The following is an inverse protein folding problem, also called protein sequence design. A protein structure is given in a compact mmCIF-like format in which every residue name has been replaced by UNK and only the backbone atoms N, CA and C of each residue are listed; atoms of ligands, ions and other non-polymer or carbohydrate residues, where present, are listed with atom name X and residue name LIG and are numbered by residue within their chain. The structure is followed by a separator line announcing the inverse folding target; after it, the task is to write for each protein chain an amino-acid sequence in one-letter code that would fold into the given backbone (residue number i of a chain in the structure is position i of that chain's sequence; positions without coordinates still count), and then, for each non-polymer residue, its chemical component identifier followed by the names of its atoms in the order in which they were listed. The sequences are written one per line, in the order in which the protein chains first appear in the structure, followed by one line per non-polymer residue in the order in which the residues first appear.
data_IF_420141985404
#
_entry.id   IF_420141985404
#
_cell.length_a   1.000
_cell.length_b   1.000
_cell.length_c   1.000
_cell.angle_alpha   90.00
_cell.angle_beta   90.00
_cell.angle_gamma   90.00
#
_symmetry.space_group_name_H-M   'P 1'
#
loop_
_entity.id
_entity.type
_entity.pdbx_description
1 polymer ?
#
# COMPACT_ATOMS: atom_id res chain seq x y z
N UNK A 1 -22.18 -51.64 -1.47
CA UNK A 1 -20.96 -51.01 -1.35
C UNK A 1 -21.11 -49.45 -1.29
N UNK A 2 -20.82 -48.82 -0.36
CA UNK A 2 -20.73 -47.47 -0.48
C UNK A 2 -19.01 -47.00 -0.50
N UNK A 3 -19.40 -46.12 -1.73
CA UNK A 3 -17.52 -45.84 -2.00
C UNK A 3 -17.45 -44.40 -1.41
N UNK A 4 -16.90 -44.33 -0.26
CA UNK A 4 -16.32 -43.20 0.67
C UNK A 4 -15.49 -42.32 -0.26
N UNK A 5 -16.17 -41.29 -0.96
CA UNK A 5 -15.03 -40.30 -1.80
C UNK A 5 -14.18 -39.84 -0.16
N UNK A 6 -12.76 -40.37 -0.61
CA UNK A 6 -11.93 -39.24 -0.33
C UNK A 6 -11.48 -38.03 -0.29
N UNK A 7 -12.09 -36.66 0.47
CA UNK A 7 -11.72 -35.40 0.49
C UNK A 7 -10.00 -35.55 -0.28
N UNK A 8 -9.86 -34.49 -1.06
CA UNK A 8 -8.43 -34.84 -2.06
C UNK A 8 -7.85 -33.86 -0.49
N UNK A 9 -6.53 -34.27 -0.17
CA UNK A 9 -5.47 -33.48 0.72
C UNK A 9 -5.39 -32.65 0.01
N UNK A 10 -5.04 -31.37 0.43
CA UNK A 10 -4.72 -30.14 0.15
C UNK A 10 -2.56 -30.50 0.14
N UNK A 11 -2.40 -31.53 0.06
CA UNK A 11 -1.02 -31.51 0.42
C UNK A 11 -0.23 -32.02 -0.74
N UNK A 12 -0.69 -31.29 -1.74
CA UNK A 12 0.44 -31.28 -3.35
C UNK A 12 0.61 -29.65 -3.99
N UNK A 13 -0.04 -28.95 -3.25
CA UNK A 13 0.11 -27.56 -3.76
C UNK A 13 1.63 -27.17 -3.20
N UNK A 14 2.49 -27.16 -4.32
CA UNK A 14 3.97 -26.76 -4.06
C UNK A 14 4.24 -25.03 -3.95
N UNK A 15 3.69 -24.55 -2.71
CA UNK A 15 3.34 -23.26 -3.12
C UNK A 15 4.48 -22.44 -3.32
N UNK A 16 4.84 -21.55 -4.02
CA UNK A 16 6.18 -20.79 -4.30
C UNK A 16 6.21 -19.67 -2.84
N UNK A 17 7.11 -18.90 -2.89
CA UNK A 17 6.87 -17.92 -1.83
C UNK A 17 6.43 -16.93 -3.10
N UNK A 18 5.74 -15.66 -2.15
CA UNK A 18 5.16 -14.72 -2.82
C UNK A 18 6.18 -13.02 -2.01
N UNK A 19 6.45 -12.86 -3.05
CA UNK A 19 7.33 -11.47 -2.41
C UNK A 19 6.30 -10.01 -3.67
N UNK A 20 5.79 -9.22 -2.33
CA UNK A 20 5.04 -7.91 -2.60
C UNK A 20 6.39 -6.74 -2.58
N UNK A 21 5.71 -5.90 -3.84
CA UNK A 21 6.37 -4.89 -3.87
C UNK A 21 5.48 -3.51 -3.62
N UNK A 22 5.14 -2.39 -3.02
CA UNK A 22 4.23 -1.76 -2.64
C UNK A 22 4.81 -0.83 -3.81
N UNK A 23 3.89 0.60 -4.14
CA UNK A 23 4.35 1.54 -5.33
C UNK A 23 4.92 2.70 -4.44
N UNK A 24 4.39 4.22 -5.42
CA UNK A 24 6.13 5.19 -5.07
C UNK A 24 5.16 5.96 -4.02
N UNK A 25 6.22 5.91 -2.67
CA UNK A 25 6.06 6.52 -1.25
C UNK A 25 5.04 5.76 -0.50
N UNK A 26 4.35 4.75 -0.68
CA UNK A 26 3.77 3.25 0.15
C UNK A 26 5.15 2.62 0.93
N UNK A 27 4.24 1.46 1.58
CA UNK A 27 5.17 0.44 2.80
C UNK A 27 4.42 -0.52 2.40
N UNK A 28 5.30 -1.84 2.60
CA UNK A 28 4.82 -3.01 2.80
C UNK A 28 3.16 -3.57 3.38
N UNK A 29 2.94 -2.23 4.49
CA UNK A 29 1.36 -1.95 5.28
C UNK A 29 0.34 -1.81 4.03
N UNK A 30 0.63 -1.62 3.00
CA UNK A 30 -0.79 -1.57 2.08
C UNK A 30 -1.01 -3.04 1.76
N UNK A 31 -0.24 -4.15 1.92
CA UNK A 31 -0.35 -5.26 1.65
C UNK A 31 -1.29 -6.44 2.64
N UNK A 32 -1.38 -5.40 3.53
CA UNK A 32 -1.69 -6.40 5.25
C UNK A 32 -3.33 -7.17 4.63
N UNK A 33 -4.37 -6.76 4.10
CA UNK A 33 -5.25 -7.02 3.43
C UNK A 33 -5.14 -8.86 2.68
N UNK A 34 -4.21 -7.92 1.57
CA UNK A 34 -3.80 -9.17 0.79
C UNK A 34 -3.19 -10.52 1.35
N UNK A 35 -2.29 -10.03 1.93
CA UNK A 35 -1.79 -11.07 2.79
C UNK A 35 -2.74 -12.04 3.72
N UNK A 36 -3.58 -11.33 3.85
CA UNK A 36 -4.64 -12.09 4.94
C UNK A 36 -5.51 -12.97 4.12
N UNK A 37 -5.91 -12.21 2.76
CA UNK A 37 -6.63 -12.61 1.71
C UNK A 37 -5.64 -14.41 1.50
N UNK A 38 -4.39 -14.35 0.92
CA UNK A 38 -3.38 -15.42 0.79
C UNK A 38 -3.46 -16.72 1.72
N UNK A 39 -3.25 -15.94 2.87
CA UNK A 39 -3.76 -16.84 4.29
C UNK A 39 -4.44 -17.57 4.55
N UNK A 40 -5.73 -16.84 4.56
CA UNK A 40 -7.45 -17.27 4.16
C UNK A 40 -7.10 -18.21 3.49
N UNK A 41 -6.75 -18.65 2.69
CA UNK A 41 -6.77 -19.53 1.34
C UNK A 41 -5.38 -20.21 1.49
N UNK A 42 -5.08 -20.66 2.47
CA UNK A 42 -4.22 -21.59 2.81
C UNK A 42 -2.45 -21.35 2.33
N UNK A 43 -2.21 -20.38 2.19
CA UNK A 43 -1.19 -20.29 1.66
C UNK A 43 -0.24 -19.91 2.99
N UNK A 44 1.32 -20.78 2.85
CA UNK A 44 1.74 -20.56 4.54
C UNK A 44 2.10 -18.98 4.73
N UNK A 45 2.27 -18.71 5.86
CA UNK A 45 2.53 -16.97 6.28
C UNK A 45 3.91 -17.19 6.12
N UNK A 46 4.96 -18.46 6.18
CA UNK A 46 6.22 -18.12 6.06
C UNK A 46 7.04 -18.12 4.69
N UNK A 47 5.94 -18.03 3.45
CA UNK A 47 6.20 -18.04 2.49
C UNK A 47 5.57 -16.59 1.75
N UNK A 48 4.96 -15.84 2.72
CA UNK A 48 4.30 -14.26 2.36
C UNK A 48 5.43 -13.47 2.42
N UNK A 49 6.09 -12.45 2.22
CA UNK A 49 6.94 -11.44 1.64
C UNK A 49 6.45 -10.24 1.60
N UNK A 50 7.19 -9.46 1.82
CA UNK A 50 6.93 -7.99 1.69
C UNK A 50 8.54 -7.47 1.58
N UNK A 51 8.66 -6.07 0.74
CA UNK A 51 9.92 -5.36 0.75
C UNK A 51 9.38 -3.86 1.44
N UNK A 52 9.93 -3.00 2.09
CA UNK A 52 10.03 -1.74 2.47
C UNK A 52 11.21 -1.70 1.46
N UNK A 53 10.97 -0.55 0.32
CA UNK A 53 11.97 0.06 0.24
C UNK A 53 12.19 1.45 1.33
N UNK A 54 13.42 1.67 1.48
CA UNK A 54 14.26 3.18 2.16
C UNK A 54 13.63 4.39 1.97
N UNK A 55 13.75 4.54 0.49
CA UNK A 55 13.26 5.94 0.23
C UNK A 55 12.40 5.31 -0.69
N UNK A 56 10.96 5.38 -0.74
CA UNK A 56 9.97 4.69 -1.72
C UNK A 56 9.32 5.39 -2.54
N UNK A 57 9.70 6.85 -2.64
CA UNK A 57 9.62 8.29 -3.59
C UNK A 57 10.53 7.70 -4.83
N UNK A 58 10.09 7.93 -6.04
CA UNK A 58 10.70 8.13 -7.64
C UNK A 58 11.68 9.72 -7.01
N UNK A 59 12.96 9.54 -7.72
CA UNK A 59 13.73 10.64 -8.26
C UNK A 59 12.72 11.47 -9.26
N UNK A 60 12.87 12.76 -9.29
CA UNK A 60 12.32 13.50 -10.48
C UNK A 60 13.21 13.15 -11.57
N UNK A 61 14.50 13.06 -12.14
CA UNK A 61 15.07 12.78 -12.87
C UNK A 61 15.82 11.68 -12.17
N UNK A 62 15.42 10.45 -12.95
CA UNK A 62 16.46 8.55 -12.55
C UNK A 62 17.77 8.87 -12.49
N UNK A 63 18.76 9.54 -13.49
CA UNK A 63 19.68 10.09 -14.07
C UNK A 63 20.22 10.61 -13.04
N UNK A 64 19.90 11.43 -11.97
CA UNK A 64 20.31 12.63 -11.13
C UNK A 64 19.52 12.01 -9.78
N UNK A 65 21.19 12.32 -8.70
CA UNK A 65 20.84 12.00 -7.37
C UNK A 65 19.77 12.84 -6.91
N UNK A 66 18.97 12.49 -5.80
CA UNK A 66 18.23 13.36 -5.08
C UNK A 66 17.76 12.64 -3.87
N UNK A 67 18.61 13.79 -2.86
CA UNK A 67 18.70 13.03 -1.28
C UNK A 67 16.84 12.54 -1.06
N UNK A 68 16.62 11.41 -0.30
CA UNK A 68 15.15 10.87 0.27
C UNK A 68 14.35 10.71 -0.61
N UNK A 69 15.13 10.27 -2.14
CA UNK A 69 14.51 9.28 -3.24
C UNK A 69 15.55 8.86 -3.72
N UNK A 70 14.60 7.29 -4.53
CA UNK A 70 15.53 6.17 -5.22
C UNK A 70 15.00 6.10 -6.57
N UNK A 71 16.13 5.98 -7.42
CA UNK A 71 16.29 6.02 -8.76
C UNK A 71 15.48 3.94 -8.96
N UNK A 72 15.30 3.88 -10.70
CA UNK A 72 14.93 2.67 -10.58
C UNK A 72 15.88 1.54 -10.63
N UNK A 73 17.34 1.91 -10.76
CA UNK A 73 18.36 0.84 -10.11
C UNK A 73 18.57 0.45 -9.09
N UNK A 74 18.15 1.41 -7.80
CA UNK A 74 18.43 1.13 -6.74
C UNK A 74 16.81 0.15 -5.96
N UNK A 75 15.82 1.17 -6.48
CA UNK A 75 14.69 0.23 -6.69
C UNK A 75 14.49 -1.54 -6.59
N UNK A 76 14.84 -1.65 -7.83
CA UNK A 76 15.54 -2.66 -8.84
C UNK A 76 16.67 -3.76 -7.70
N UNK A 77 17.64 -3.07 -6.98
CA UNK A 77 18.20 -3.90 -6.42
C UNK A 77 17.61 -3.85 -4.90
N UNK A 78 16.74 -3.32 -4.59
CA UNK A 78 15.95 -3.45 -3.37
C UNK A 78 15.20 -4.71 -3.65
N UNK A 79 14.69 -5.19 -4.56
CA UNK A 79 13.97 -5.99 -4.90
C UNK A 79 14.99 -7.17 -5.38
N UNK A 80 15.81 -6.87 -5.61
CA UNK A 80 16.81 -8.52 -5.93
C UNK A 80 17.22 -8.72 -4.72
N UNK A 81 17.38 -7.99 -3.89
CA UNK A 81 18.15 -9.03 -2.67
C UNK A 81 16.93 -9.25 -1.82
N UNK A 82 15.96 -9.01 -1.85
CA UNK A 82 14.64 -9.30 -1.01
C UNK A 82 14.34 -11.15 -1.75
N UNK A 83 14.34 -11.16 -3.19
CA UNK A 83 14.33 -12.31 -3.93
C UNK A 83 15.16 -13.04 -3.70
N UNK A 84 16.55 -12.70 -3.65
CA UNK A 84 17.65 -13.80 -3.09
C UNK A 84 18.09 -14.31 -1.87
N UNK A 85 17.79 -13.20 -0.74
CA UNK A 85 16.81 -14.04 0.55
C UNK A 85 16.56 -14.72 0.49
N UNK A 86 15.02 -14.18 0.21
CA UNK A 86 13.51 -15.18 0.10
C UNK A 86 14.34 -16.69 -0.73
N UNK A 87 14.94 -16.80 -1.63
CA UNK A 87 15.23 -18.27 -2.42
C UNK A 87 16.18 -18.72 -1.17
N UNK A 88 17.13 -18.26 -0.26
CA UNK A 88 18.50 -18.68 0.43
C UNK A 88 17.63 -19.19 1.08
N UNK A 89 16.51 -18.97 2.22
CA UNK A 89 15.90 -19.10 3.43
C UNK A 89 14.99 -19.99 2.61
N UNK A 90 13.88 -20.18 1.73
CA UNK A 90 13.15 -21.01 1.52
C UNK A 90 13.29 -22.63 1.22
N UNK A 91 14.90 -22.08 -0.26
CA UNK A 91 15.31 -23.02 -0.44
C UNK A 91 14.63 -23.45 -2.29
N UNK A 92 13.33 -22.79 -2.25
CA UNK A 92 12.69 -22.38 -3.28
C UNK A 92 14.01 -21.83 -4.85
N UNK A 93 13.51 -22.59 -6.20
CA UNK A 93 14.10 -22.33 -7.21
C UNK A 93 13.85 -20.80 -8.00
N UNK A 94 12.33 -20.57 -7.49
CA UNK A 94 11.87 -19.41 -8.40
C UNK A 94 10.64 -18.60 -7.32
N UNK A 95 10.32 -17.45 -6.90
CA UNK A 95 9.45 -16.70 -6.45
C UNK A 95 8.55 -16.31 -6.94
N UNK A 96 7.20 -15.84 -6.93
CA UNK A 96 6.17 -15.00 -7.51
C UNK A 96 6.13 -14.00 -7.02
N UNK A 97 6.30 -12.41 -7.86
CA UNK A 97 6.11 -11.63 -7.52
C UNK A 97 4.70 -10.61 -8.14
N UNK A 98 4.28 -10.05 -7.22
CA UNK A 98 3.22 -9.24 -6.86
C UNK A 98 3.32 -7.70 -6.60
N UNK A 99 3.39 -6.90 -7.65
CA UNK A 99 3.45 -5.28 -7.40
C UNK A 99 2.04 -4.28 -7.92
N UNK A 100 2.34 -3.21 -7.04
CA UNK A 100 1.44 -2.24 -7.11
C UNK A 100 2.11 -0.81 -7.67
N UNK A 101 1.57 -0.05 -8.68
CA UNK A 101 1.99 0.92 -9.36
C UNK A 101 3.59 1.01 -9.57
N UNK A 102 4.59 1.61 -9.08
CA UNK A 102 5.65 1.98 -9.09
C UNK A 102 6.92 0.50 -9.10
N UNK A 103 6.15 -0.26 -8.28
CA UNK A 103 6.44 -1.47 -7.92
C UNK A 103 6.01 -2.74 -8.77
N UNK A 104 5.73 -2.36 -10.18
CA UNK A 104 5.40 -3.10 -11.41
C UNK A 104 6.81 -2.38 -11.98
N UNK A 105 7.39 -0.99 -12.03
CA UNK A 105 8.44 -0.63 -12.81
C UNK A 105 9.76 -1.37 -12.43
N UNK A 106 9.76 -1.72 -10.86
CA UNK A 106 11.07 -2.27 -10.32
C UNK A 106 10.89 -4.13 -10.79
N UNK A 107 9.42 -4.50 -10.68
CA UNK A 107 9.37 -5.90 -11.43
C UNK A 107 10.18 -6.16 -12.84
N UNK A 108 9.35 -5.59 -13.53
CA UNK A 108 9.86 -5.36 -14.92
C UNK A 108 11.52 -5.29 -14.95
N UNK A 109 11.89 -4.61 -14.35
CA UNK A 109 13.66 -4.16 -14.60
C UNK A 109 14.49 -5.80 -13.99
N UNK A 110 13.86 -6.04 -12.58
CA UNK A 110 14.18 -7.06 -12.23
C UNK A 110 14.55 -8.54 -13.24
N UNK A 111 12.71 -8.48 -13.80
CA UNK A 111 13.14 -9.55 -14.23
C UNK A 111 13.69 -9.64 -15.84
N UNK A 112 13.89 -8.13 -16.56
CA UNK A 112 14.50 -7.74 -17.51
C UNK A 112 15.78 -7.77 -17.93
N UNK A 113 16.46 -6.93 -16.65
CA UNK A 113 17.85 -6.19 -16.68
C UNK A 113 18.54 -7.06 -15.46
N UNK A 114 18.02 -6.76 -14.38
CA UNK A 114 18.41 -7.59 -13.06
C UNK A 114 18.45 -9.22 -12.88
N UNK A 115 18.61 -9.48 -13.88
CA UNK A 115 18.54 -11.52 -13.76
C UNK A 115 17.61 -11.86 -13.43
N UNK A 116 16.30 -11.63 -13.38
CA UNK A 116 15.24 -12.26 -12.57
C UNK A 116 14.33 -13.34 -13.57
N UNK A 117 14.93 -13.81 -14.39
CA UNK A 117 14.38 -14.20 -16.07
C UNK A 117 13.73 -15.48 -15.55
N UNK A 118 14.94 -15.90 -14.54
CA UNK A 118 14.73 -17.45 -14.67
C UNK A 118 14.15 -17.39 -13.24
N UNK A 119 14.46 -16.66 -12.17
CA UNK A 119 14.14 -16.48 -10.91
C UNK A 119 12.82 -16.17 -10.24
N UNK A 120 12.05 -15.87 -11.41
CA UNK A 120 10.06 -15.74 -11.30
C UNK A 120 9.33 -16.62 -11.99
N UNK A 121 8.69 -16.76 -11.34
CA UNK A 121 7.33 -17.88 -12.52
C UNK A 121 6.69 -17.39 -12.31
N UNK A 122 6.34 -16.10 -11.62
CA UNK A 122 4.87 -15.38 -11.99
C UNK A 122 4.42 -14.14 -11.77
N UNK A 123 4.52 -13.01 -12.45
CA UNK A 123 4.57 -11.39 -12.30
C UNK A 123 3.34 -11.02 -12.15
N UNK A 124 2.66 -10.63 -11.00
CA UNK A 124 1.38 -9.65 -11.69
C UNK A 124 1.25 -8.50 -11.34
N UNK A 125 0.73 -7.53 -11.74
CA UNK A 125 0.86 -6.02 -11.45
C UNK A 125 -0.67 -5.47 -11.53
N UNK A 126 -0.58 -4.81 -11.05
CA UNK A 126 -1.84 -3.68 -10.65
C UNK A 126 -1.35 -2.78 -10.79
N UNK A 127 -2.14 -1.55 -11.40
CA UNK A 127 -2.64 -0.42 -11.65
C UNK A 127 -0.75 -0.21 -12.64
N UNK A 128 0.32 -0.71 -13.44
CA UNK A 128 1.31 -0.44 -13.31
C UNK A 128 1.90 0.73 -14.63
N UNK A 129 2.87 1.59 -14.21
CA UNK A 129 3.08 2.39 -14.78
C UNK A 129 3.84 2.57 -16.29
N UNK A 130 3.29 1.21 -16.91
CA UNK A 130 3.93 0.78 -18.13
C UNK A 130 4.36 1.19 -19.06
N UNK A 131 3.37 1.97 -19.47
CA UNK A 131 3.51 3.23 -20.44
C UNK A 131 3.46 4.59 -20.00
N UNK A 132 4.12 4.34 -18.52
CA UNK A 132 3.88 6.12 -17.80
C UNK A 132 2.53 6.69 -17.22
N UNK A 133 2.60 7.48 -16.89
CA UNK A 133 1.88 8.68 -16.31
C UNK A 133 1.23 9.39 -17.08
N UNK A 134 2.25 9.48 -18.24
CA UNK A 134 2.32 10.98 -19.08
C UNK A 134 2.97 10.12 -20.27
N UNK A 135 3.16 10.20 -21.77
CA UNK A 135 3.76 10.01 -22.43
C UNK A 135 4.02 11.16 -23.97
N UNK A 136 4.16 12.34 -23.43
CA UNK A 136 4.57 13.46 -23.82
C UNK A 136 5.95 14.05 -24.15
N UNK A 137 6.49 13.98 -25.20
CA UNK A 137 8.07 13.99 -25.52
C UNK A 137 8.18 15.36 -25.13
N UNK A 138 9.66 15.09 -24.05
CA UNK A 138 10.47 16.49 -23.66
C UNK A 138 9.76 16.89 -22.38
N UNK A 139 8.54 16.68 -22.09
CA UNK A 139 7.99 17.14 -20.42
C UNK A 139 9.21 17.15 -19.42
N UNK A 140 9.06 15.57 -19.39
CA UNK A 140 10.03 15.25 -18.14
C UNK A 140 10.86 13.79 -18.37
N UNK A 141 11.12 13.73 -19.97
CA UNK A 141 11.84 12.06 -19.97
C UNK A 141 12.65 11.62 -19.49
N UNK A 142 13.30 12.12 -18.10
CA UNK A 142 14.25 11.57 -17.28
C UNK A 142 13.50 10.99 -16.08
N UNK A 143 12.13 11.14 -16.41
CA UNK A 143 10.83 10.59 -15.38
C UNK A 143 11.40 9.08 -15.31
N UNK A 144 11.04 8.03 -14.59
CA UNK A 144 10.81 6.93 -14.61
C UNK A 144 9.07 6.80 -15.10
N UNK A 145 8.30 7.59 -14.77
CA UNK A 145 7.21 7.73 -15.35
C UNK A 145 7.04 8.20 -16.31
N UNK A 146 7.92 8.93 -17.35
CA UNK A 146 7.65 9.21 -18.43
C UNK A 146 7.70 7.94 -19.74
N UNK A 147 6.42 7.99 -20.26
CA UNK A 147 6.49 6.79 -21.31
C UNK A 147 7.12 7.10 -22.74
N UNK A 148 7.56 8.79 -22.93
CA UNK A 148 8.73 9.01 -23.57
C UNK A 148 9.80 9.03 -23.13
N UNK A 149 10.10 8.21 -21.88
CA UNK A 149 11.82 8.54 -21.09
C UNK A 149 12.74 7.17 -21.41
N UNK A 150 13.98 7.27 -21.60
CA UNK A 150 14.36 6.16 -21.96
C UNK A 150 14.07 4.64 -21.58
N UNK A 151 14.05 4.76 -19.72
CA UNK A 151 13.65 3.62 -19.11
C UNK A 151 12.10 3.02 -19.12
N UNK A 152 11.41 3.58 -19.79
CA UNK A 152 9.93 2.84 -20.13
C UNK A 152 9.88 2.52 -22.06
N UNK A 153 10.58 3.07 -22.77
CA UNK A 153 11.14 3.09 -24.15
C UNK A 153 11.57 1.84 -23.73
N UNK A 154 12.89 1.35 -23.30
CA UNK A 154 13.82 -0.09 -23.06
C UNK A 154 12.50 -1.21 -22.81
N UNK A 155 11.74 -1.05 -21.62
CA UNK A 155 10.97 -1.84 -20.96
C UNK A 155 9.87 -2.26 -21.93
N UNK A 156 9.36 -1.38 -23.17
CA UNK A 156 8.45 -1.72 -23.78
C UNK A 156 9.06 -2.01 -25.40
N UNK A 157 10.01 -2.02 -25.30
CA UNK A 157 11.04 -2.63 -26.30
C UNK A 157 10.26 -3.99 -26.87
N UNK A 158 10.30 -4.85 -27.92
CA UNK A 158 10.03 -6.02 -28.20
C UNK A 158 10.89 -6.94 -27.66
N UNK A 159 10.38 -7.92 -26.56
CA UNK A 159 11.08 -9.01 -25.87
C UNK A 159 11.32 -10.23 -26.80
N UNK A 160 10.40 -10.53 -28.01
CA UNK A 160 10.15 -11.58 -29.16
C UNK A 160 9.51 -11.22 -30.73
N UNK A 161 9.62 -12.25 -31.32
CA UNK A 161 9.11 -11.53 -32.71
C UNK A 161 7.39 -11.61 -32.95
N UNK A 162 6.81 -11.80 -32.00
CA UNK A 162 5.68 -11.40 -31.24
C UNK A 162 5.59 -9.97 -31.23
N UNK A 163 6.52 -9.05 -30.74
CA UNK A 163 6.79 -8.08 -30.45
C UNK A 163 6.24 -7.83 -29.10
N UNK A 164 5.95 -8.99 -27.86
CA UNK A 164 5.59 -9.06 -26.48
C UNK A 164 6.49 -8.13 -25.76
N UNK A 165 6.13 -7.66 -24.76
CA UNK A 165 6.50 -6.34 -23.98
C UNK A 165 7.13 -7.02 -22.54
N UNK A 166 6.55 -8.45 -22.37
CA UNK A 166 7.06 -9.19 -21.20
C UNK A 166 8.22 -10.19 -21.47
N UNK A 167 9.00 -10.37 -20.39
CA UNK A 167 10.68 -10.58 -20.12
C UNK A 167 10.38 -12.35 -19.54
N UNK A 168 11.10 -13.29 -20.53
CA UNK A 168 11.35 -14.73 -19.52
C UNK A 168 10.24 -15.97 -19.50
N UNK A 169 10.46 -16.91 -19.91
CA UNK A 169 9.63 -17.97 -19.18
C UNK A 169 8.44 -17.21 -17.95
N UNK A 170 8.53 -16.73 -17.47
CA UNK A 170 7.73 -15.91 -16.40
C UNK A 170 6.15 -15.71 -17.21
N UNK A 171 5.49 -15.88 -16.44
CA UNK A 171 4.12 -15.83 -16.68
C UNK A 171 3.89 -14.52 -16.15
N UNK A 172 2.50 -13.55 -17.12
CA UNK A 172 2.55 -12.44 -16.64
C UNK A 172 1.38 -11.96 -16.77
N UNK A 173 0.49 -11.18 -15.33
CA UNK A 173 -0.57 -10.87 -15.49
C UNK A 173 -0.50 -9.03 -15.20
N UNK A 174 -1.46 -8.44 -16.12
CA UNK A 174 -1.64 -6.90 -15.39
C UNK A 174 -3.14 -7.08 -15.03
N UNK A 175 -3.52 -6.07 -14.05
CA UNK A 175 -4.77 -5.74 -13.79
C UNK A 175 -4.67 -4.03 -13.77
N UNK A 176 -5.96 -3.67 -14.37
CA UNK A 176 -6.33 -2.15 -14.65
C UNK A 176 -7.46 -2.22 -13.73
N UNK A 177 -7.98 -0.88 -13.43
CA UNK A 177 -9.23 -0.39 -13.99
C UNK A 177 -9.62 -0.21 -15.38
N UNK A 178 -10.94 -0.22 -15.69
CA UNK A 178 -11.76 0.30 -16.71
C UNK A 178 -11.63 1.89 -17.25
N UNK A 179 -11.52 2.57 -16.05
CA UNK A 179 -11.45 4.04 -16.14
C UNK A 179 -11.14 4.87 -15.24
N UNK A 180 -11.14 4.21 -13.92
CA UNK A 180 -10.85 5.30 -12.71
C UNK A 180 -9.55 5.10 -11.94
N UNK A 181 -8.38 4.85 -12.69
CA UNK A 181 -7.06 4.50 -12.14
C UNK A 181 -6.43 5.98 -12.44
N UNK A 182 -6.01 6.97 -11.27
CA UNK A 182 -5.38 8.04 -10.96
C UNK A 182 -4.46 8.24 -11.89
N UNK A 183 -3.70 7.55 -12.53
CA UNK A 183 -2.37 7.57 -13.15
C UNK A 183 -2.82 7.23 -15.04
N UNK A 184 -3.29 6.38 -15.16
CA UNK A 184 -4.04 5.96 -16.01
C UNK A 184 -5.10 6.26 -16.46
N UNK A 185 -4.57 8.15 -17.65
CA UNK A 185 -5.57 8.59 -17.69
C UNK A 185 -5.65 9.70 -18.66
N UNK A 186 -6.43 9.97 -19.65
CA UNK A 186 -6.36 10.36 -21.08
C UNK A 186 -6.20 11.82 -20.56
N UNK A 187 -6.49 12.63 -19.45
CA UNK A 187 -6.22 14.30 -18.94
C UNK A 187 -5.26 14.32 -18.00
N UNK A 188 -4.50 15.30 -17.49
CA UNK A 188 -3.72 15.32 -17.12
C UNK A 188 -4.30 15.84 -15.34
N UNK A 189 -5.24 15.50 -15.01
CA UNK A 189 -6.25 16.28 -14.17
C UNK A 189 -5.17 15.90 -12.80
N UNK A 190 -4.75 14.50 -12.05
CA UNK A 190 -3.81 14.38 -10.86
C UNK A 190 -2.57 14.21 -11.84
N UNK A 191 -2.19 15.56 -12.98
CA UNK A 191 -0.15 15.72 -12.42
C UNK A 191 -0.27 17.20 -12.72
N UNK A 192 -1.64 17.76 -12.17
CA UNK A 192 -1.12 19.30 -12.49
C UNK A 192 -1.29 20.15 -13.66
N UNK A 193 -2.04 18.85 -14.85
CA UNK A 193 -2.19 19.83 -16.10
C UNK A 193 -3.39 19.51 -16.29
N UNK A 194 -4.27 19.44 -15.96
CA UNK A 194 -5.96 19.32 -15.62
C UNK A 194 -6.25 20.04 -17.21
N UNK A 195 -6.91 19.51 -18.01
CA UNK A 195 -7.59 19.99 -19.47
C UNK A 195 -6.23 19.05 -20.83
N UNK A 196 -4.51 19.23 -20.54
CA UNK A 196 -3.77 18.85 -20.88
C UNK A 196 -3.74 16.83 -21.46
N UNK A 197 -3.71 16.83 -22.74
CA UNK A 197 -3.83 15.48 -22.82
C UNK A 197 -2.33 14.64 -23.02
N UNK A 198 -2.62 13.37 -21.77
CA UNK A 198 -1.24 12.50 -20.92
C UNK A 198 -0.71 11.97 -22.11
N UNK A 199 -1.50 12.01 -23.25
CA UNK A 199 -1.18 10.71 -24.11
C UNK A 199 -0.77 8.90 -23.87
N UNK A 200 -1.24 8.91 -22.55
CA UNK A 200 -1.41 7.60 -21.95
C UNK A 200 -3.08 7.30 -21.61
N UNK A 201 -3.39 6.27 -22.00
CA UNK A 201 -4.85 5.77 -22.27
C UNK A 201 -5.65 5.49 -21.02
N UNK A 202 -6.54 4.55 -20.53
CA UNK A 202 -7.10 4.00 -19.58
C UNK A 202 -6.68 2.42 -19.35
N UNK A 203 -5.62 2.35 -20.82
CA UNK A 203 -5.10 0.77 -21.08
C UNK A 203 -3.71 0.95 -20.91
N UNK A 204 -3.10 1.90 -20.44
CA UNK A 204 -1.80 1.86 -20.52
C UNK A 204 -0.54 1.20 -19.47
N UNK A 205 -2.04 0.74 -18.29
CA UNK A 205 -1.42 -0.16 -17.93
C UNK A 205 -1.25 -1.38 -18.24
N UNK A 206 -1.72 -1.85 -19.18
CA UNK A 206 -1.48 -3.21 -20.24
C UNK A 206 0.03 -3.79 -20.39
N UNK A 207 0.36 -4.71 -20.93
CA UNK A 207 1.51 -5.08 -21.41
C UNK A 207 1.13 -6.28 -22.54
N UNK A 208 1.72 -6.06 -23.08
CA UNK A 208 1.45 -7.14 -24.60
C UNK A 208 2.15 -7.94 -24.20
N UNK A 209 1.40 -9.54 -24.54
CA UNK A 209 2.22 -11.08 -23.88
C UNK A 209 2.09 -11.25 -22.27
N UNK A 210 1.24 -10.09 -21.68
CA UNK A 210 0.57 -10.54 -21.29
C UNK A 210 -0.68 -10.92 -20.55
N UNK A 211 -1.80 -11.74 -19.33
CA UNK A 211 -3.29 -11.54 -19.31
C UNK A 211 -3.26 -10.37 -19.10
N UNK A 212 -3.97 -10.08 -19.77
CA UNK A 212 -4.56 -8.49 -19.24
C UNK A 212 -6.02 -8.04 -18.85
N UNK A 213 -6.14 -8.11 -16.84
CA UNK A 213 -7.31 -8.06 -16.41
C UNK A 213 -7.89 -6.53 -16.63
N UNK A 214 -9.17 -6.60 -16.68
CA UNK A 214 -9.63 -5.59 -16.54
C UNK A 214 -11.01 -5.43 -15.74
N UNK A 215 -11.41 -4.66 -14.63
CA UNK A 215 -12.04 -4.65 -13.24
C UNK A 215 -12.43 -3.31 -13.26
N UNK A 216 -13.60 -3.17 -13.64
CA UNK A 216 -14.44 -2.18 -13.48
C UNK A 216 -14.65 -0.89 -12.35
N UNK A 217 -14.46 -0.24 -12.41
CA UNK A 217 -14.91 0.75 -11.28
C UNK A 217 -13.77 1.41 -9.78
N UNK A 218 -12.91 -0.07 -10.24
CA UNK A 218 -11.29 -0.12 -9.32
C UNK A 218 -10.76 1.51 -9.42
N UNK A 219 -10.31 1.38 -8.36
CA UNK A 219 -9.05 3.23 -8.08
C UNK A 219 -7.76 2.56 -8.67
N UNK A 220 -6.83 3.30 -8.67
CA UNK A 220 -5.28 2.90 -9.33
C UNK A 220 -4.76 2.11 -7.73
N UNK A 221 -5.08 1.94 -6.30
CA UNK A 221 -4.22 1.11 -5.80
C UNK A 221 -4.94 0.03 -5.44
N UNK A 222 -6.49 -0.38 -5.89
CA UNK A 222 -7.38 -1.34 -5.68
C UNK A 222 -7.08 -2.19 -6.48
N UNK A 223 -6.51 -1.52 -7.92
CA UNK A 223 -6.03 -2.72 -8.60
C UNK A 223 -5.06 -3.86 -8.26
N UNK A 224 -4.55 -3.90 -6.68
CA UNK A 224 -4.01 -4.64 -5.93
C UNK A 224 -4.38 -4.81 -4.79
N UNK A 225 -5.21 -4.03 -4.48
CA UNK A 225 -5.31 -4.14 -2.79
C UNK A 225 -6.52 -4.79 -2.48
N UNK A 226 -7.44 -4.77 -3.85
CA UNK A 226 -8.72 -4.98 -3.56
C UNK A 226 -9.76 -6.37 -3.82
N UNK A 227 -10.51 -6.92 -2.90
CA UNK A 227 -11.10 -8.59 -3.20
C UNK A 227 -10.79 -8.99 -4.45
N UNK A 228 -11.48 -8.28 -5.55
CA UNK A 228 -11.39 -8.46 -6.73
C UNK A 228 -10.05 -8.88 -7.51
N UNK A 229 -9.19 -7.94 -7.42
CA UNK A 229 -7.89 -8.27 -7.57
C UNK A 229 -6.95 -9.08 -7.31
N UNK A 230 -7.33 -9.60 -5.47
CA UNK A 230 -7.02 -10.58 -5.49
C UNK A 230 -7.40 -12.06 -6.15
N UNK A 231 -9.19 -11.95 -6.07
CA UNK A 231 -9.51 -13.05 -6.60
C UNK A 231 -8.84 -13.34 -8.10
N UNK A 232 -8.85 -12.46 -9.25
CA UNK A 232 -7.50 -12.54 -10.62
C UNK A 232 -6.34 -13.08 -10.11
N UNK A 233 -5.87 -12.64 -9.20
CA UNK A 233 -4.45 -12.93 -8.98
C UNK A 233 -4.34 -14.57 -8.41
N UNK A 234 -5.27 -15.01 -7.99
CA UNK A 234 -5.45 -16.21 -6.87
C UNK A 234 -5.59 -17.50 -8.03
N UNK A 235 -6.61 -16.87 -8.82
CA UNK A 235 -6.92 -17.77 -10.22
C UNK A 235 -6.09 -17.78 -10.83
N UNK A 236 -5.11 -16.83 -11.16
CA UNK A 236 -3.75 -17.08 -12.24
C UNK A 236 -2.91 -17.90 -11.35
N UNK A 237 -2.74 -17.74 -10.08
CA UNK A 237 -1.44 -18.68 -9.87
C UNK A 237 -1.46 -20.23 -9.65
N UNK A 238 -3.52 -20.06 -9.39
CA UNK A 238 -3.69 -21.84 -8.72
C UNK A 238 -5.10 -22.19 -9.35
N UNK A 239 -5.46 -22.04 -10.59
CA UNK A 239 -6.23 -22.18 -11.96
C UNK A 239 -7.68 -22.37 -10.89
N UNK A 240 -7.94 -21.98 -9.89
CA UNK A 240 -9.08 -21.71 -9.10
C UNK A 240 -9.49 -20.29 -8.66
N UNK A 241 -10.30 -19.95 -8.33
CA UNK A 241 -11.36 -18.71 -7.26
C UNK A 241 -11.20 -19.34 -6.23
N UNK A 242 -10.53 -18.08 -5.15
CA UNK A 242 -10.25 -18.40 -3.51
C UNK A 242 -11.57 -18.90 -3.14
N UNK A 243 -12.06 -19.21 -2.91
CA UNK A 243 -12.76 -19.90 -1.15
C UNK A 243 -13.16 -19.04 -0.33
N UNK A 244 -12.20 -17.88 0.37
CA UNK A 244 -12.68 -17.05 1.47
C UNK A 244 -12.26 -15.97 1.12
N UNK A 245 -12.38 -14.60 1.29
CA UNK A 245 -12.28 -13.18 1.54
C UNK A 245 -11.06 -13.02 2.64
N UNK A 246 -11.28 -12.83 3.74
CA UNK A 246 -10.78 -13.09 4.79
C UNK A 246 -11.52 -14.03 5.75
N UNK A 247 -10.84 -15.07 6.23
CA UNK A 247 -11.07 -15.44 7.68
C UNK A 247 -10.81 -15.11 8.81
N UNK A 248 -11.23 -14.82 10.14
CA UNK A 248 -11.22 -14.20 11.44
C UNK A 248 -10.13 -15.25 11.94
N UNK A 249 -8.83 -14.76 12.97
CA UNK A 249 -8.25 -15.73 14.27
C UNK A 249 -8.97 -15.02 15.21
N UNK A 250 -9.39 -15.89 16.34
CA UNK A 250 -9.92 -15.56 17.76
C UNK A 250 -8.67 -15.03 18.62
N UNK A 251 -7.27 -15.60 17.88
CA UNK A 251 -6.03 -15.05 18.88
C UNK A 251 -5.21 -14.29 17.96
N UNK A 252 -4.67 -13.16 17.74
CA UNK A 252 -3.65 -12.44 17.06
C UNK A 252 -2.52 -11.81 17.62
N UNK A 253 -1.81 -11.86 16.97
CA UNK A 253 -0.42 -11.44 17.27
C UNK A 253 -0.05 -10.34 16.15
N UNK A 254 0.13 -9.26 16.67
CA UNK A 254 0.13 -7.85 15.31
C UNK A 254 1.91 -7.82 15.74
N UNK A 255 2.35 -6.97 14.68
CA UNK A 255 3.58 -6.45 14.76
C UNK A 255 3.70 -5.68 13.59
N UNK A 256 4.71 -4.97 13.66
CA UNK A 256 5.04 -3.79 12.47
C UNK A 256 6.33 -2.72 12.67
N UNK A 257 6.60 -2.25 11.91
CA UNK A 257 7.74 -1.00 11.41
C UNK A 257 7.21 0.83 11.90
N UNK A 258 7.81 0.94 12.61
CA UNK A 258 7.42 2.59 13.32
C UNK A 258 7.94 3.48 11.70
N UNK A 259 7.59 3.86 10.96
CA UNK A 259 8.81 4.87 10.08
C UNK A 259 8.71 6.15 10.43
N UNK A 260 9.81 7.01 9.82
CA UNK A 260 9.53 8.57 10.02
C UNK A 260 9.35 8.99 8.58
N UNK A 261 10.02 10.08 8.64
CA UNK A 261 9.83 11.46 7.29
C UNK A 261 10.79 12.05 6.87
N UNK A 262 11.16 12.65 5.59
CA UNK A 262 12.07 13.34 5.27
C UNK A 262 13.60 12.49 4.89
N UNK A 263 15.08 12.87 4.50
CA UNK A 263 15.85 12.15 4.43
C UNK A 263 16.39 11.66 5.72
N UNK A 264 16.28 11.98 6.68
CA UNK A 264 16.79 11.70 8.03
C UNK A 264 15.48 11.26 8.97
N UNK A 265 14.88 10.51 9.74
CA UNK A 265 13.44 10.59 10.29
C UNK A 265 14.01 10.92 12.06
N UNK A 266 15.09 11.41 12.47
CA UNK A 266 15.41 11.51 13.10
C UNK A 266 15.88 13.34 13.50
N UNK A 267 15.94 13.49 12.48
CA UNK A 267 16.41 15.30 11.78
C UNK A 267 14.98 15.99 11.40
N UNK A 268 14.47 16.61 12.12
CA UNK A 268 12.95 17.26 11.83
C UNK A 268 13.24 18.43 10.30
N UNK A 269 14.24 18.51 10.51
CA UNK A 269 14.48 19.88 9.14
C UNK A 269 15.11 19.16 8.04
N UNK A 270 15.48 17.98 8.21
CA UNK A 270 15.22 16.59 6.94
C UNK A 270 14.21 16.96 6.01
N UNK A 271 13.50 17.89 5.94
CA UNK A 271 11.76 17.36 4.91
C UNK A 271 10.37 16.59 5.67
N UNK A 272 9.69 16.97 5.00
CA UNK A 272 8.60 16.41 5.96
C UNK A 272 7.95 15.10 4.19
N UNK A 273 8.21 14.30 3.85
CA UNK A 273 7.79 13.58 3.12
C UNK A 273 8.27 11.78 3.25
N UNK A 274 7.18 11.19 2.79
CA UNK A 274 7.43 9.85 3.30
C UNK A 274 8.90 8.86 3.37
N UNK A 275 8.90 7.93 3.77
CA UNK A 275 10.68 7.34 3.77
C UNK A 275 10.08 5.59 4.64
N UNK A 276 10.71 5.09 4.45
CA UNK A 276 10.37 3.48 4.94
C UNK A 276 11.72 3.32 6.43
N UNK A 277 12.51 4.81 6.65
CA UNK A 277 13.58 4.46 7.69
C UNK A 277 13.16 4.19 8.91
N UNK A 278 13.68 3.27 10.04
CA UNK A 278 12.95 2.79 11.26
C UNK A 278 12.90 4.55 12.05
N UNK A 279 12.35 4.59 12.84
CA UNK A 279 12.19 5.69 13.63
C UNK A 279 12.12 5.42 14.82
N UNK A 280 13.85 5.47 15.28
CA UNK A 280 14.57 4.71 16.45
C UNK A 280 14.42 5.62 17.52
N UNK A 281 13.72 4.81 19.24
CA UNK A 281 13.41 5.76 20.28
C UNK A 281 12.24 6.54 20.22
N UNK A 282 11.19 6.35 19.04
CA UNK A 282 9.55 6.80 19.38
C UNK A 282 9.32 5.66 20.46
N UNK A 283 8.36 6.31 20.77
CA UNK A 283 7.48 5.66 22.00
C UNK A 283 6.17 5.15 21.40
N UNK A 284 5.41 3.65 21.56
CA UNK A 284 4.17 3.47 21.30
C UNK A 284 3.78 3.08 22.43
N UNK A 285 2.17 3.58 22.55
CA UNK A 285 1.31 3.11 23.70
C UNK A 285 -0.54 2.67 22.79
N UNK A 286 -0.39 1.11 23.80
CA UNK A 286 -1.37 1.06 22.65
C UNK A 286 -2.59 0.53 23.44
N UNK A 287 -3.79 1.22 23.28
CA UNK A 287 -5.25 1.39 24.03
C UNK A 287 -6.35 0.28 23.63
N UNK A 288 -6.75 -0.51 24.13
CA UNK A 288 -8.18 -0.89 23.88
C UNK A 288 -9.22 0.29 23.55
N UNK A 289 -9.95 0.87 23.09
CA UNK A 289 -11.08 1.67 22.30
C UNK A 289 -12.38 0.94 22.62
N UNK A 290 -13.39 1.50 22.94
CA UNK A 290 -14.77 1.52 22.64
C UNK A 290 -15.05 1.20 21.28
N UNK A 291 -16.08 0.85 20.65
CA UNK A 291 -16.08 0.60 19.08
C UNK A 291 -17.63 1.48 18.65
N UNK A 292 -17.80 2.47 19.52
CA UNK A 292 -18.72 3.24 19.09
C UNK A 292 -18.54 5.10 19.84
N UNK A 293 -17.23 5.08 20.74
CA UNK A 293 -17.12 6.31 21.38
C UNK A 293 -15.70 6.83 20.80
N UNK A 294 -14.89 5.98 20.56
CA UNK A 294 -13.17 5.56 20.33
C UNK A 294 -12.49 5.88 21.62
N UNK A 295 -13.24 6.15 23.34
CA UNK A 295 -12.90 6.42 24.35
C UNK A 295 -11.96 4.87 24.94
N UNK A 296 -10.28 4.83 25.50
CA UNK A 296 -10.10 4.13 26.03
C UNK A 296 -10.70 3.48 26.88
N UNK A 297 -10.43 2.06 27.05
CA UNK A 297 -11.35 1.49 27.85
C UNK A 297 -10.25 1.42 29.33
N UNK A 298 -9.34 1.83 29.40
CA UNK A 298 -8.48 1.93 30.71
C UNK A 298 -6.87 1.85 30.45
N UNK A 299 -6.02 1.32 30.84
CA UNK A 299 -4.31 1.80 30.57
C UNK A 299 -3.90 0.89 29.39
N UNK A 300 -2.81 1.69 28.81
CA UNK A 300 -2.68 1.13 27.54
C UNK A 300 -2.27 -0.69 27.73
N UNK A 301 -2.73 -1.18 26.79
CA UNK A 301 -2.65 -2.74 26.76
C UNK A 301 -1.23 -3.37 26.23
N UNK A 302 -0.31 -2.47 25.93
CA UNK A 302 0.59 -2.91 24.98
C UNK A 302 1.61 -0.96 24.96
N UNK A 303 3.22 -1.33 25.62
CA UNK A 303 3.88 -0.20 25.49
C UNK A 303 5.26 -0.86 24.95
N UNK A 304 5.95 0.44 24.14
CA UNK A 304 7.35 -0.07 23.16
C UNK A 304 7.79 1.11 23.02
N UNK A 305 9.36 0.67 22.81
CA UNK A 305 10.05 2.45 22.83
C UNK A 305 10.55 1.45 21.41
N UNK A 306 10.61 1.73 19.98
CA UNK A 306 10.96 1.73 19.04
C UNK A 306 12.59 1.35 18.90
N UNK A 307 12.78 0.22 18.14
CA UNK A 307 14.02 -0.78 17.89
C UNK A 307 14.79 0.32 17.02
N UNK A 308 16.22 -0.32 16.69
CA UNK A 308 16.55 0.22 15.65
C UNK A 308 16.99 -0.24 14.15
N UNK A 309 15.85 -1.71 14.28
CA UNK A 309 15.11 -2.10 13.32
C UNK A 309 13.51 -1.59 12.79
N UNK A 310 13.41 -0.70 13.94
CA UNK A 310 11.67 0.09 13.47
C UNK A 310 10.93 -0.95 14.34
N UNK A 311 10.69 -2.13 14.52
CA UNK A 311 9.87 -2.69 15.04
C UNK A 311 9.24 -2.39 16.44
N UNK A 312 7.98 -2.75 16.80
CA UNK A 312 6.97 -2.18 17.91
C UNK A 312 6.60 -3.30 18.76
N UNK A 313 6.05 -4.31 17.48
CA UNK A 313 5.73 -5.58 18.65
C UNK A 313 6.40 -6.62 18.84
N UNK A 314 6.49 -8.08 18.94
CA UNK A 314 4.86 -8.88 19.15
C UNK A 314 3.96 -8.26 20.70
N UNK A 315 2.68 -7.73 19.99
CA UNK A 315 1.83 -7.95 20.46
C UNK A 315 0.48 -8.70 20.75
N UNK A 316 0.27 -9.53 21.58
CA UNK A 316 -0.88 -10.09 21.94
C UNK A 316 -2.38 -9.67 21.57
N UNK A 317 -2.92 -9.38 20.72
CA UNK A 317 -4.27 -8.94 20.25
C UNK A 317 -5.55 -9.44 20.50
N UNK A 318 -6.65 -8.42 20.54
CA UNK A 318 -7.95 -9.32 20.87
C UNK A 318 -8.19 -8.88 19.21
N UNK A 319 -8.80 -9.53 18.33
CA UNK A 319 -9.49 -9.55 17.34
C UNK A 319 -10.82 -8.56 16.62
N UNK A 320 -11.57 -8.91 17.94
CA UNK A 320 -12.57 -8.06 18.01
C UNK A 320 -12.90 -6.72 18.82
N UNK A 321 -10.92 -6.51 19.44
CA UNK A 321 -11.17 -5.36 20.06
C UNK A 321 -10.29 -3.82 18.87
N UNK A 322 -11.09 -2.63 18.98
CA UNK A 322 -10.58 -1.78 18.22
C UNK A 322 -9.47 -0.81 19.35
N UNK A 323 -8.82 -0.47 18.42
CA UNK A 323 -7.27 0.41 19.32
C UNK A 323 -7.11 1.29 18.73
N UNK A 324 -6.95 2.54 19.67
CA UNK A 324 -5.84 3.40 19.53
C UNK A 324 -4.18 3.10 19.36
N UNK A 325 -3.37 3.39 18.42
CA UNK A 325 -2.09 3.70 18.99
C UNK A 325 -1.79 4.85 18.50
N UNK A 326 -1.00 5.17 20.10
CA UNK A 326 -0.06 6.67 20.50
C UNK A 326 1.08 6.66 19.85
N UNK A 327 1.35 7.53 19.36
CA UNK A 327 2.93 7.32 18.95
C UNK A 327 3.77 9.28 19.31
N UNK A 328 4.79 8.74 20.06
CA UNK A 328 5.19 9.95 20.42
C UNK A 328 6.81 10.05 19.77
N UNK A 329 7.21 11.16 19.31
CA UNK A 329 8.96 10.93 19.25
C UNK A 329 9.45 12.72 18.53
N UNK A 330 10.43 12.87 19.11
CA UNK A 330 10.98 13.72 18.95
C UNK A 330 10.84 14.61 17.32
N UNK A 331 10.36 15.93 17.02
CA UNK A 331 10.13 16.51 15.97
C UNK A 331 8.86 15.80 15.22
N UNK A 332 8.06 15.20 15.88
CA UNK A 332 6.87 14.78 15.56
C UNK A 332 5.78 15.16 16.39
N UNK A 333 4.74 15.20 15.62
CA UNK A 333 3.06 15.22 16.82
C UNK A 333 3.20 13.93 17.45
N UNK A 334 2.28 14.15 19.09
CA UNK A 334 1.58 12.67 19.32
C UNK A 334 0.45 12.52 18.62
N UNK A 335 0.44 11.13 17.68
CA UNK A 335 -0.12 10.68 16.72
C UNK A 335 -1.05 10.21 17.14
N UNK A 336 -2.21 9.70 17.09
CA UNK A 336 -3.05 8.88 17.78
C UNK A 336 -3.82 8.31 17.12
N UNK A 337 -3.03 6.84 16.40
CA UNK A 337 -3.51 6.15 15.20
C UNK A 337 -4.69 5.08 15.52
N UNK A 338 -6.48 5.53 15.07
CA UNK A 338 -7.50 4.67 15.66
C UNK A 338 -7.79 3.63 14.45
N UNK A 339 -7.72 2.52 14.49
CA UNK A 339 -7.66 1.36 13.60
C UNK A 339 -9.43 0.75 13.74
N UNK A 340 -9.96 0.21 13.23
CA UNK A 340 -10.79 -0.92 13.23
C UNK A 340 -10.02 -2.66 13.97
N UNK A 341 -10.68 -3.41 14.00
CA UNK A 341 -10.53 -4.71 14.81
C UNK A 341 -9.52 -5.18 13.52
N UNK A 342 -8.51 -5.77 14.14
CA UNK A 342 -7.51 -6.59 12.86
C UNK A 342 -8.45 -8.31 12.99
N UNK A 343 -8.80 -8.60 11.62
CA UNK A 343 -9.19 -10.01 11.61
C UNK A 343 -8.15 -10.92 11.96
N UNK A 344 -6.80 -10.82 11.75
CA UNK A 344 -5.70 -12.09 11.67
C UNK A 344 -4.35 -11.19 12.22
N UNK A 345 -3.67 -12.34 12.88
CA UNK A 345 -2.32 -11.97 12.80
C UNK A 345 -1.41 -10.98 11.68
N UNK A 346 -0.31 -10.08 12.00
CA UNK A 346 0.30 -9.85 11.43
C UNK A 346 1.87 -9.43 11.51
N UNK A 347 2.66 -9.15 10.76
CA UNK A 347 3.74 -8.62 10.85
C UNK A 347 4.34 -7.28 10.46
N UNK A 348 3.09 -6.73 9.42
CA UNK A 348 2.92 -5.40 8.32
C UNK A 348 2.03 -4.46 9.14
N UNK A 349 1.83 -4.46 10.24
CA UNK A 349 1.51 -3.31 10.65
C UNK A 349 2.31 -2.17 10.99
N UNK A 350 2.78 -1.26 9.66
CA UNK A 350 3.36 -0.19 9.94
C UNK A 350 2.56 1.57 10.02
N UNK A 351 3.69 1.99 10.93
CA UNK A 351 2.65 3.32 11.42
C UNK A 351 4.17 4.34 10.77
N UNK A 352 3.51 5.46 10.90
CA UNK A 352 4.02 7.21 10.51
C UNK A 352 3.44 7.61 11.50
N UNK A 353 3.96 8.42 12.11
CA UNK A 353 3.95 9.73 12.85
C UNK A 353 3.49 10.70 12.07
N UNK A 354 2.79 11.76 12.25
CA UNK A 354 2.49 12.46 11.91
C UNK A 354 3.50 14.17 12.20
N UNK A 355 4.21 14.85 11.28
CA UNK A 355 4.48 16.12 11.63
C UNK A 355 3.28 17.31 11.77
N UNK A 356 2.86 18.51 12.81
CA UNK A 356 2.21 19.08 12.85
C UNK A 356 2.83 20.40 12.48
N UNK A 357 3.02 21.27 11.16
CA UNK A 357 3.20 22.21 11.26
C UNK A 357 3.39 23.71 12.11
N UNK A 358 3.71 24.64 12.09
CA UNK A 358 3.81 25.80 13.65
C UNK A 358 2.08 26.00 12.75
N UNK A 359 1.85 26.49 12.09
CA UNK A 359 0.36 26.72 11.64
C UNK A 359 -0.88 26.20 11.61
N UNK A 360 -0.70 24.62 11.81
CA UNK A 360 -1.17 23.70 12.38
C UNK A 360 -1.81 23.88 13.59
N UNK A 361 -0.38 24.57 14.44
CA UNK A 361 -0.74 24.35 15.75
C UNK A 361 -2.07 25.51 16.63
N UNK A 362 -3.44 25.16 16.22
CA UNK A 362 -4.07 26.33 16.33
C UNK A 362 -5.22 25.94 17.47
N UNK A 363 -6.04 26.40 17.86
CA UNK A 363 -6.97 26.01 19.04
C UNK A 363 -8.14 25.20 18.45
N UNK A 364 -7.85 24.07 17.68
CA UNK A 364 -8.73 23.27 16.89
C UNK A 364 -7.90 22.30 16.57
N UNK A 365 -8.67 21.16 16.77
CA UNK A 365 -7.98 19.73 16.82
C UNK A 365 -8.03 19.26 15.29
N UNK A 366 -7.00 18.66 14.90
CA UNK A 366 -6.73 18.06 13.15
C UNK A 366 -6.80 17.05 13.05
N UNK A 367 -7.84 16.29 12.64
CA UNK A 367 -8.27 15.00 11.95
C UNK A 367 -8.10 14.49 11.01
N UNK A 368 -7.23 13.55 10.83
CA UNK A 368 -6.54 13.30 9.08
C UNK A 368 -7.47 11.44 9.31
N UNK A 369 -8.58 11.67 8.46
CA UNK A 369 -8.79 10.43 8.04
C UNK A 369 -8.44 9.84 6.51
N UNK A 370 -8.01 8.58 6.86
CA UNK A 370 -6.63 7.58 5.24
C UNK A 370 -7.35 6.55 5.11
N UNK A 371 -7.37 6.66 3.87
CA UNK A 371 -7.60 5.31 3.32
C UNK A 371 -6.42 4.36 2.29
N UNK A 372 -5.43 3.44 3.38
CA UNK A 372 -4.36 3.94 2.39
C UNK A 372 -4.13 2.89 1.22
N UNK A 373 -5.15 2.01 1.16
CA UNK A 373 -5.43 0.69 0.38
C UNK A 373 -6.44 0.87 -0.89
N UNK A 374 -6.57 2.81 -0.84
CA UNK A 374 -7.26 2.82 -2.08
C UNK A 374 -7.75 4.26 -2.33
N UNK A 375 -8.12 5.20 -2.95
CA UNK A 375 -8.99 6.89 -3.15
C UNK A 375 -10.40 6.51 -2.55
N UNK A 376 -10.85 7.64 -2.51
CA UNK A 376 -12.13 8.36 -2.36
C UNK A 376 -12.59 8.77 -3.78
N UNK A 377 -14.09 7.93 -3.79
CA UNK A 377 -14.75 8.40 -5.34
C UNK A 377 -16.18 8.80 -4.70
N UNK A 378 -16.94 10.15 -4.91
CA UNK A 378 -17.74 10.41 -4.61
C UNK A 378 -19.25 9.44 -5.53
N UNK A 379 -18.42 9.56 -6.68
CA UNK A 379 -19.44 8.13 -7.49
C UNK A 379 -19.42 6.76 -7.35
N UNK A 380 -18.50 6.57 -6.66
CA UNK A 380 -18.81 4.92 -6.65
C UNK A 380 -18.63 4.30 -5.15
N UNK A 381 -18.31 5.56 -4.23
CA UNK A 381 -18.10 5.07 -2.31
C UNK A 381 -19.13 5.64 -1.80
N UNK A 382 -19.75 4.78 -0.96
CA UNK A 382 -20.76 5.51 0.53
C UNK A 382 -19.53 6.31 1.54
N UNK A 383 -19.79 7.28 1.99
CA UNK A 383 -18.77 7.48 2.99
C UNK A 383 -19.16 8.92 3.37
N UNK A 384 -18.80 8.69 4.91
CA UNK A 384 -19.22 9.85 5.99
C UNK A 384 -18.16 9.95 6.82
N UNK A 385 -17.73 11.69 7.13
CA UNK A 385 -17.08 11.49 7.92
C UNK A 385 -17.28 12.87 9.02
N UNK A 386 -18.01 12.79 10.48
CA UNK A 386 -18.32 13.27 11.43
C UNK A 386 -19.37 14.03 10.83
N UNK A 387 -20.14 12.71 10.15
CA UNK A 387 -21.72 12.89 10.29
C UNK A 387 -22.04 13.45 8.91
N UNK A 388 -20.94 13.95 7.90
CA UNK A 388 -21.06 14.81 6.43
C UNK A 388 -20.45 13.90 5.51
N UNK A 389 -21.31 13.79 4.19
CA UNK A 389 -21.35 13.03 3.33
C UNK A 389 -20.07 13.69 2.27
N UNK A 390 -20.16 14.95 2.40
CA UNK A 390 -19.49 15.66 1.39
C UNK A 390 -17.81 16.13 2.10
N UNK A 391 -17.02 14.94 1.49
CA UNK A 391 -15.79 14.59 1.64
C UNK A 391 -15.32 15.95 1.34
N UNK A 392 -14.31 17.06 1.93
CA UNK A 392 -13.27 17.57 1.24
C UNK A 392 -12.94 16.92 0.13
N UNK A 393 -12.70 17.82 -1.04
CA UNK A 393 -11.72 17.56 -2.16
C UNK A 393 -12.12 16.22 -3.23
N UNK A 394 -13.02 15.53 -2.46
CA UNK A 394 -13.83 14.87 -3.15
C UNK A 394 -14.74 14.48 -3.99
N UNK A 395 -14.94 14.73 -5.48
CA UNK A 395 -16.16 15.27 -5.75
C UNK A 395 -16.63 14.55 -6.84
N UNK A 396 -17.91 14.29 -7.83
CA UNK A 396 -18.37 13.37 -8.34
C UNK A 396 -17.96 14.03 -9.84
N UNK A 397 -17.90 13.09 -10.78
CA UNK A 397 -17.23 13.13 -11.75
C UNK A 397 -15.60 13.24 -12.27
N UNK A 398 -15.26 13.31 -11.03
CA UNK A 398 -13.91 13.00 -11.31
C UNK A 398 -13.05 11.92 -10.66
N UNK A 399 -12.35 11.22 -11.26
CA UNK A 399 -11.23 10.03 -11.13
C UNK A 399 -11.01 9.91 -9.22
N UNK A 400 -10.80 8.46 -8.93
CA UNK A 400 -10.35 8.80 -7.67
C UNK A 400 -9.13 8.84 -7.30
N UNK A 401 -8.47 9.83 -6.57
CA UNK A 401 -7.37 10.15 -6.71
C UNK A 401 -6.90 11.00 -5.05
N UNK A 402 -7.48 10.57 -4.56
CA UNK A 402 -7.30 11.22 -2.91
C UNK A 402 -7.61 10.40 -2.13
N UNK A 403 -6.78 10.27 -1.31
CA UNK A 403 -6.38 8.88 -0.06
C UNK A 403 -7.00 9.29 1.24
N UNK A 404 -6.63 10.57 1.74
CA UNK A 404 -6.19 11.08 3.39
C UNK A 404 -6.96 12.58 2.71
N UNK A 405 -7.90 12.74 3.96
CA UNK A 405 -8.52 14.36 4.45
C UNK A 405 -8.78 14.39 4.94
N UNK A 406 -8.01 16.08 5.70
CA UNK A 406 -7.64 16.76 6.61
C UNK A 406 -9.14 17.60 6.97
N UNK A 407 -9.44 17.60 8.31
CA UNK A 407 -10.54 18.64 8.71
C UNK A 407 -10.14 19.01 10.12
N UNK A 408 -10.82 20.62 10.43
CA UNK A 408 -10.36 20.83 11.73
C UNK A 408 -11.97 20.86 12.49
N UNK A 409 -11.96 20.61 13.63
CA UNK A 409 -13.21 20.94 14.84
C UNK A 409 -12.54 21.68 15.92
N UNK A 410 -13.54 21.46 16.80
CA UNK A 410 -13.10 22.04 18.15
C UNK A 410 -12.14 21.00 19.33
N UNK A 411 -11.35 21.32 19.80
CA UNK A 411 -10.40 20.82 20.36
C UNK A 411 -10.68 20.49 22.13
N UNK A 412 -12.11 21.47 22.00
CA UNK A 412 -12.60 21.32 23.73
C UNK A 412 -13.71 21.71 23.63
N UNK A 413 -15.14 21.25 24.41
CA UNK A 413 -14.42 19.61 25.40
C UNK A 413 -14.23 18.19 24.29
N UNK A 414 -13.41 17.51 24.73
CA UNK A 414 -12.77 16.38 23.61
C UNK A 414 -13.89 15.94 23.31
N UNK A 415 -14.47 15.13 21.89
CA UNK A 415 -15.24 14.36 21.92
C UNK A 415 -14.69 13.23 20.63
N UNK A 416 -15.85 12.18 20.54
CA UNK A 416 -16.21 11.48 19.41
C UNK A 416 -15.63 12.10 18.42
N UNK A 417 -14.83 11.54 17.14
CA UNK A 417 -15.31 11.63 15.54
C UNK A 417 -15.43 10.13 14.85
N UNK A 418 -16.26 10.06 13.98
CA UNK A 418 -16.83 8.98 12.94
C UNK A 418 -16.29 8.96 11.88
N UNK A 419 -15.62 8.08 11.16
CA UNK A 419 -15.42 8.21 10.02
C UNK A 419 -16.17 6.66 9.95
N UNK A 420 -16.77 6.48 8.19
CA UNK A 420 -17.06 5.47 7.72
C UNK A 420 -17.30 5.27 5.90
N UNK A 421 -16.65 4.30 5.45
CA UNK A 421 -16.13 3.56 4.34
C UNK A 421 -16.97 2.66 3.64
N UNK A 422 -17.70 2.83 2.78
CA UNK A 422 -18.29 1.16 2.33
C UNK A 422 -18.67 0.09 3.56
N UNK A 423 -18.85 0.51 4.95
CA UNK A 423 -19.62 -0.35 5.37
C UNK A 423 -18.57 -0.46 6.63
N UNK A 424 -17.23 -0.05 6.28
CA UNK A 424 -16.02 -0.06 8.06
C UNK A 424 -16.50 1.33 8.71
N UNK A 425 -16.71 1.05 9.91
CA UNK A 425 -17.09 2.27 10.83
C UNK A 425 -15.61 2.42 11.61
N UNK A 426 -14.99 3.71 11.91
CA UNK A 426 -14.20 4.26 12.61
C UNK A 426 -14.93 5.15 13.81
N UNK A 427 -14.24 4.88 14.65
CA UNK A 427 -14.60 6.07 15.81
C UNK A 427 -13.23 6.48 16.82
N UNK A 428 -12.89 7.90 16.76
CA UNK A 428 -11.91 8.32 17.48
C UNK A 428 -12.05 9.76 18.16
N UNK A 429 -10.88 9.92 19.06
CA UNK A 429 -11.33 10.74 19.81
C UNK A 429 -10.64 12.34 19.42
N UNK A 430 -11.31 13.11 19.06
CA UNK A 430 -10.31 14.77 19.28
C UNK A 430 -8.98 15.06 20.08
N UNK A 431 -8.32 15.07 19.55
CA UNK A 431 -7.01 15.76 20.30
C UNK A 431 -6.27 17.08 20.19
N UNK A 432 -6.22 17.89 21.15
CA UNK A 432 -5.59 19.25 21.07
C UNK A 432 -4.44 19.38 20.17
N UNK A 433 -4.67 20.45 18.61
CA UNK A 433 -3.52 20.29 17.87
C UNK A 433 -2.49 21.36 18.23
N UNK A 434 -3.29 22.45 19.83
CA UNK A 434 -2.47 23.43 20.20
C UNK A 434 -1.22 23.19 21.12
N UNK A 435 -1.75 21.64 21.77
CA UNK A 435 -0.82 20.79 22.67
C UNK A 435 0.36 20.18 21.66
N UNK A 436 0.11 20.33 20.03
CA UNK A 436 0.97 19.22 19.28
C UNK A 436 0.31 18.01 18.61
N UNK A 437 -0.75 17.73 19.16
CA UNK A 437 -1.58 15.92 18.92
C UNK A 437 -2.30 16.19 17.78
N UNK A 438 -2.47 14.80 17.02
CA UNK A 438 -2.67 15.04 16.00
C UNK A 438 -3.74 13.92 15.99
N UNK A 439 -4.95 13.64 15.42
CA UNK A 439 -5.44 12.19 15.17
C UNK A 439 -5.57 11.76 14.13
N UNK A 440 -5.41 10.36 14.17
CA UNK A 440 -5.62 9.64 12.26
C UNK A 440 -6.64 8.31 12.54
N UNK A 441 -7.72 8.91 11.42
CA UNK A 441 -8.45 7.58 11.43
C UNK A 441 -8.09 6.77 10.28
N UNK A 442 -7.57 5.67 10.29
CA UNK A 442 -6.90 4.54 9.28
C UNK A 442 -7.64 3.30 8.83
N UNK A 443 -8.56 3.68 7.88
CA UNK A 443 -9.10 2.61 6.88
C UNK A 443 -8.62 1.06 7.04
N UNK A 444 -8.81 0.20 7.57
CA UNK A 444 -8.16 -0.89 7.31
C UNK A 444 -8.61 -2.22 6.63
N UNK A 445 -10.10 -2.03 5.92
CA UNK A 445 -10.19 -2.89 4.89
C UNK A 445 -10.55 -2.60 3.30
#
# INVERSE_FOLDING_TARGET
MSACTTPMSIQNLQYKPVVFVHGNGDSAALWLTTVWRFESNGWPANLLHTIDVPYPLAREADDKPQAGRSSTAEHMQVLKDKVDAVLAQTGAKQVILIGNSRGGNAIRNYICNGGGAQRVSHAIIGGGTHHGVQAIPGLNDASEFSGAGPFLRQLNAPKNHKGDEVCGPTQWMTIRSDTNDKYAQPDGLWLGMKGRATLVGFDGPELKGALNVVIPKIDHRETSFSPAAFEASYQFLTGHAPLHNMTTQSQIELNGKVFGLGVNPLQADSGNFVNNLPLQGAKLSIYETHTHTGQRRGAAVHQSSISTDGHWGPFKANSRAAYEFELTADGYATTHIYRSPFARSSNIVHMRPERLAASDRTTQSLVIWTRPRGYFDANRDTMMLDGKTDIPGVAKGMSAGISSVRIRMDESPQRSVAAEFNGEQLKGLTWPASQGHITVLELTY
#
